data_IF_358415062757
#
_entry.id   IF_358415062757
#
_cell.length_a   1.000
_cell.length_b   1.000
_cell.length_c   1.000
_cell.angle_alpha   90.00
_cell.angle_beta   90.00
_cell.angle_gamma   90.00
#
_symmetry.space_group_name_H-M   'P 1'
#
loop_
_entity.id
_entity.type
_entity.pdbx_description
1 polymer ?
#
# COMPACT_ATOMS: atom_id res chain seq x y z
N UNK A 1 6.78 1.81 22.22
CA UNK A 1 6.78 2.38 20.40
C UNK A 1 5.51 2.00 20.44
N UNK A 2 4.41 3.41 20.12
CA UNK A 2 3.09 3.09 19.27
C UNK A 2 3.19 2.85 18.24
N UNK A 3 2.34 1.91 17.55
CA UNK A 3 2.24 1.60 16.40
C UNK A 3 1.31 2.09 15.66
N UNK A 4 1.01 3.34 14.49
CA UNK A 4 0.12 3.77 13.83
C UNK A 4 0.23 3.31 12.49
N UNK A 5 -1.05 2.44 12.16
CA UNK A 5 -1.61 1.83 10.95
C UNK A 5 -2.25 3.06 9.95
N UNK A 6 -1.73 3.24 9.21
CA UNK A 6 -2.11 3.90 7.96
C UNK A 6 -2.81 3.12 6.78
N UNK A 7 -4.37 3.37 6.21
CA UNK A 7 -4.91 3.29 5.45
C UNK A 7 -4.65 4.17 4.39
N UNK A 8 -4.14 3.62 3.39
CA UNK A 8 -4.33 5.07 2.19
C UNK A 8 -5.10 4.58 1.16
N UNK A 9 -6.10 5.28 1.22
CA UNK A 9 -7.39 5.45 0.33
C UNK A 9 -7.36 6.91 -0.51
N UNK A 10 -6.49 6.94 -0.88
CA UNK A 10 -6.26 8.64 -1.67
C UNK A 10 -6.41 8.25 -3.04
N UNK A 11 -6.64 7.20 -3.99
CA UNK A 11 -6.63 6.72 -5.24
C UNK A 11 -7.83 6.82 -5.76
N UNK A 12 -8.11 7.33 -6.70
CA UNK A 12 -9.19 7.62 -7.49
C UNK A 12 -9.59 5.95 -8.21
N UNK A 13 -9.23 5.31 -8.94
CA UNK A 13 -9.06 3.80 -8.94
C UNK A 13 -9.65 4.01 -10.87
N UNK A 14 -8.94 4.65 -11.07
CA UNK A 14 -9.18 5.19 -12.87
C UNK A 14 -9.18 4.05 -13.68
N UNK A 15 -8.20 2.70 -13.49
CA UNK A 15 -8.39 1.60 -14.24
C UNK A 15 -9.38 0.45 -13.93
N UNK A 16 -10.24 1.00 -13.08
CA UNK A 16 -11.66 0.27 -12.87
C UNK A 16 -13.01 0.53 -13.37
N UNK A 17 -12.64 1.72 -14.29
CA UNK A 17 -13.72 1.91 -15.25
C UNK A 17 -15.06 2.07 -14.49
N UNK A 18 -14.54 2.39 -13.17
CA UNK A 18 -16.25 3.02 -12.53
C UNK A 18 -15.91 4.55 -11.96
N UNK A 19 -16.95 4.89 -11.90
CA UNK A 19 -17.40 6.16 -10.70
C UNK A 19 -16.89 6.42 -9.59
N UNK A 20 -16.54 5.65 -8.97
CA UNK A 20 -16.55 5.00 -7.85
C UNK A 20 -15.36 4.31 -7.62
N UNK A 21 -14.54 4.76 -7.10
CA UNK A 21 -13.09 4.39 -5.98
C UNK A 21 -13.51 2.76 -6.01
N UNK A 22 -12.02 2.05 -5.77
CA UNK A 22 -12.21 0.72 -6.09
C UNK A 22 -12.01 -0.04 -4.22
N UNK A 23 -11.35 1.39 -3.30
CA UNK A 23 -11.50 1.21 -1.85
C UNK A 23 -13.35 0.87 -1.72
N UNK A 24 -13.78 1.82 -2.05
CA UNK A 24 -15.18 1.87 -1.59
C UNK A 24 -16.09 0.82 -2.57
N UNK A 25 -15.99 0.23 -3.39
CA UNK A 25 -16.52 -1.01 -3.87
C UNK A 25 -17.04 -2.51 -2.77
N UNK A 26 -18.56 -2.48 -3.08
CA UNK A 26 -19.16 -3.90 -2.37
C UNK A 26 -18.11 -5.01 -2.44
N UNK A 27 -17.99 -5.44 -1.34
CA UNK A 27 -17.18 -6.81 -1.41
C UNK A 27 -18.06 -7.84 -0.28
N UNK A 28 -18.86 -9.01 -0.44
CA UNK A 28 -19.50 -9.72 0.15
C UNK A 28 -20.45 -8.51 1.54
N UNK A 29 -21.43 -7.37 0.90
CA UNK A 29 -22.18 -7.10 1.51
C UNK A 29 -21.45 -5.73 2.46
N UNK A 30 -20.31 -5.35 2.57
CA UNK A 30 -19.21 -4.49 2.87
C UNK A 30 -18.42 -3.59 2.02
N UNK A 31 -17.60 -2.65 2.05
CA UNK A 31 -16.75 -1.88 1.21
C UNK A 31 -15.91 -2.81 1.58
N UNK A 32 -14.75 -2.85 0.29
CA UNK A 32 -12.90 -3.01 0.44
C UNK A 32 -12.59 -2.88 1.27
N UNK A 33 -12.33 -1.35 1.91
CA UNK A 33 -11.60 -0.39 3.10
C UNK A 33 -11.97 -1.05 4.38
N UNK A 34 -13.31 -1.14 4.53
CA UNK A 34 -14.07 -1.87 5.50
C UNK A 34 -13.14 -3.12 6.14
N UNK A 35 -12.79 -4.01 5.79
CA UNK A 35 -11.77 -5.13 6.32
C UNK A 35 -10.49 -5.04 6.55
N UNK A 36 -9.65 -4.08 5.60
CA UNK A 36 -8.72 -3.69 6.15
C UNK A 36 -8.64 -2.79 7.81
N UNK A 37 -9.77 -1.53 7.42
CA UNK A 37 -10.05 -0.89 9.11
C UNK A 37 -10.64 -2.09 10.10
N UNK A 38 -11.02 -2.79 10.06
CA UNK A 38 -11.42 -3.87 11.15
C UNK A 38 -10.08 -4.57 11.55
N UNK A 39 -9.40 -4.79 10.45
CA UNK A 39 -8.18 -6.00 11.29
C UNK A 39 -7.52 -5.25 11.50
N UNK A 40 -6.83 -4.05 11.32
CA UNK A 40 -6.17 -3.26 12.07
C UNK A 40 -6.60 -2.24 13.41
N UNK A 41 -7.97 -2.24 13.41
CA UNK A 41 -8.35 -1.60 14.54
C UNK A 41 -8.29 -2.83 15.39
N UNK A 42 -9.05 -4.25 15.47
CA UNK A 42 -9.13 -5.25 16.34
C UNK A 42 -7.40 -5.99 16.61
N UNK A 43 -6.36 -5.31 15.78
CA UNK A 43 -5.12 -5.56 16.48
C UNK A 43 -4.45 -5.22 17.44
N UNK A 44 -4.44 -5.90 18.57
CA UNK A 44 -3.76 -5.89 20.00
C UNK A 44 -2.30 -5.08 19.89
N UNK A 45 -1.52 -5.08 18.80
CA UNK A 45 -0.47 -4.73 18.58
C UNK A 45 -0.18 -2.99 18.08
N UNK A 46 -1.33 -2.97 17.64
CA UNK A 46 -1.98 -1.26 16.87
C UNK A 46 -2.85 -0.72 18.13
N UNK A 47 -1.74 0.71 18.02
CA UNK A 47 -2.35 1.80 19.09
C UNK A 47 -3.33 2.82 18.36
N UNK A 48 -3.35 2.68 16.99
CA UNK A 48 -4.12 3.97 16.53
C UNK A 48 -4.62 3.60 14.83
N UNK A 49 -5.22 3.89 14.24
CA UNK A 49 -5.54 3.54 12.96
C UNK A 49 -5.90 5.13 12.58
N UNK A 50 -4.86 5.86 11.33
CA UNK A 50 -5.50 6.45 10.37
C UNK A 50 -5.92 6.26 9.10
N UNK A 51 -6.68 6.96 8.23
CA UNK A 51 -7.28 6.42 6.97
C UNK A 51 -7.09 7.80 6.18
N UNK A 52 -6.32 7.96 4.83
CA UNK A 52 -6.21 8.57 4.21
C UNK A 52 -6.64 8.22 2.88
N UNK A 53 -7.56 9.53 2.25
CA UNK A 53 -8.76 9.93 1.80
C UNK A 53 -8.58 10.77 0.60
N UNK A 54 -9.02 10.47 -0.60
CA UNK A 54 -9.34 11.71 -1.46
C UNK A 54 -10.13 12.39 -1.29
N UNK A 55 -9.98 13.65 -0.73
CA UNK A 55 -10.96 14.78 -0.68
C UNK A 55 -11.95 14.91 -0.51
N UNK A 56 -13.11 15.01 -2.48
CA UNK A 56 -13.81 14.26 -2.67
C UNK A 56 -14.86 12.83 -2.24
N UNK A 57 -14.21 12.29 -1.75
CA UNK A 57 -14.63 11.18 -0.74
C UNK A 57 -14.73 11.25 0.79
N UNK A 58 -13.91 12.31 1.04
CA UNK A 58 -14.09 12.93 2.65
C UNK A 58 -15.20 11.97 3.47
N UNK A 59 -16.35 12.57 3.65
CA UNK A 59 -17.82 12.36 3.99
C UNK A 59 -18.09 11.33 3.44
N UNK A 60 -17.56 10.01 2.92
CA UNK A 60 -18.36 8.94 2.32
C UNK A 60 -17.19 8.01 3.56
N UNK A 61 -15.87 8.63 3.48
CA UNK A 61 -14.99 7.84 4.46
C UNK A 61 -15.57 7.87 6.16
N UNK A 62 -16.35 9.77 6.34
CA UNK A 62 -16.75 9.50 7.80
C UNK A 62 -17.92 8.78 8.09
N UNK A 63 -19.18 8.29 7.38
CA UNK A 63 -20.05 7.94 7.15
C UNK A 63 -19.87 6.31 7.62
N UNK A 64 -18.83 5.66 7.27
CA UNK A 64 -18.25 4.10 7.07
C UNK A 64 -17.75 4.37 8.67
N UNK A 65 -16.64 5.13 9.44
CA UNK A 65 -16.41 5.14 9.81
C UNK A 65 -17.41 5.18 11.40
N UNK A 66 -18.24 6.07 11.02
CA UNK A 66 -19.35 6.33 11.99
C UNK A 66 -20.05 4.96 12.04
N UNK A 67 -20.72 4.31 10.88
CA UNK A 67 -21.30 2.62 10.84
C UNK A 67 -20.48 2.15 11.63
N UNK A 68 -19.12 1.91 11.25
CA UNK A 68 -18.50 1.07 12.25
C UNK A 68 -18.44 1.21 13.87
N UNK A 69 -18.51 2.54 14.01
CA UNK A 69 -18.45 2.60 15.83
C UNK A 69 -20.15 2.36 15.81
N UNK A 70 -21.27 2.37 15.67
CA UNK A 70 -22.16 2.04 16.03
C UNK A 70 -22.54 0.68 16.13
N UNK A 71 -21.88 -0.35 15.40
CA UNK A 71 -21.76 -1.52 15.33
C UNK A 71 -21.06 -2.13 16.50
N UNK A 72 -20.51 -1.16 17.80
CA UNK A 72 -19.63 -1.90 18.90
C UNK A 72 -18.10 -2.48 18.43
N UNK A 73 -17.75 -2.01 17.44
CA UNK A 73 -16.64 -2.33 17.13
C UNK A 73 -15.90 -1.55 17.91
N UNK A 74 -14.25 -2.01 18.25
CA UNK A 74 -13.35 -1.58 19.36
C UNK A 74 -12.59 -0.52 18.24
N UNK A 75 -13.01 0.40 17.58
CA UNK A 75 -12.58 1.15 16.22
C UNK A 75 -11.95 2.56 17.21
N UNK A 76 -10.10 2.16 16.58
CA UNK A 76 -9.17 2.66 16.81
C UNK A 76 -8.86 4.05 15.85
N UNK A 77 -10.06 4.19 15.14
CA UNK A 77 -10.07 5.16 13.92
C UNK A 77 -9.64 6.61 14.72
N UNK A 78 -8.91 7.16 14.20
CA UNK A 78 -8.69 8.52 15.37
C UNK A 78 -8.49 9.43 14.33
N UNK A 79 -8.12 9.65 12.84
CA UNK A 79 -8.03 10.51 12.06
C UNK A 79 -8.32 10.18 10.92
N UNK A 80 -8.72 10.87 9.86
CA UNK A 80 -9.01 10.90 8.82
C UNK A 80 -8.29 12.42 7.80
N UNK A 81 -7.25 11.40 6.95
CA UNK A 81 -6.52 12.39 6.41
C UNK A 81 -6.76 13.01 5.15
N UNK A 82 -6.70 14.11 4.46
CA UNK A 82 -6.58 14.16 3.09
C UNK A 82 -5.72 13.61 1.96
N UNK A 83 -5.79 12.80 1.19
CA UNK A 83 -4.70 11.98 0.32
C UNK A 83 -4.45 13.44 -0.73
N UNK A 84 -2.62 13.42 -1.56
CA UNK A 84 -2.91 14.09 -2.48
C UNK A 84 -3.14 13.35 -3.92
N UNK A 85 -2.64 14.06 -4.88
CA UNK A 85 -2.73 13.12 -5.95
C UNK A 85 -2.51 12.32 -6.67
N UNK A 86 -1.45 12.09 -5.63
CA UNK A 86 -0.27 10.97 -6.08
C UNK A 86 -0.14 9.84 -4.94
N UNK A 87 0.02 8.56 -4.89
CA UNK A 87 0.10 7.99 -3.77
C UNK A 87 1.54 8.47 -2.85
N UNK A 88 2.47 8.63 -3.56
CA UNK A 88 3.81 9.25 -2.58
C UNK A 88 2.84 10.59 -1.59
N UNK A 89 2.15 11.45 -2.24
CA UNK A 89 1.99 12.49 -1.66
C UNK A 89 0.94 11.94 -0.42
N UNK A 90 -0.29 11.00 -0.66
CA UNK A 90 -0.85 10.58 0.69
C UNK A 90 0.13 9.83 1.61
N UNK A 91 1.14 9.14 1.34
CA UNK A 91 1.87 9.12 2.14
C UNK A 91 2.35 9.92 2.90
N UNK A 92 2.92 11.31 2.48
CA UNK A 92 3.43 12.00 2.99
C UNK A 92 2.60 12.84 3.92
N UNK A 93 1.13 13.09 3.54
CA UNK A 93 0.24 13.97 3.79
C UNK A 93 -0.22 13.03 5.78
N UNK A 94 0.24 11.81 5.72
CA UNK A 94 -0.02 11.07 6.60
C UNK A 94 1.51 11.21 7.34
N UNK A 95 2.32 11.13 6.91
CA UNK A 95 3.62 11.11 7.52
C UNK A 95 3.66 12.64 8.30
N UNK A 96 3.27 13.89 7.83
CA UNK A 96 3.04 14.97 8.69
C UNK A 96 2.24 14.90 9.58
N UNK A 97 1.07 14.21 8.96
CA UNK A 97 -0.28 14.27 10.01
C UNK A 97 0.27 13.99 11.76
N UNK A 98 1.76 13.10 11.52
CA UNK A 98 1.90 12.40 12.95
C UNK A 98 3.61 12.96 12.71
N UNK A 99 3.75 13.97 12.58
CA UNK A 99 5.34 14.72 12.85
C UNK A 99 5.88 15.17 14.17
N UNK A 100 4.91 15.47 14.93
CA UNK A 100 4.92 15.40 16.68
C UNK A 100 4.82 13.81 17.45
N UNK A 101 4.54 13.13 16.86
CA UNK A 101 4.57 11.75 17.93
C UNK A 101 6.19 11.68 18.24
N UNK A 102 6.70 11.02 19.03
CA UNK A 102 7.78 10.40 19.67
C UNK A 102 8.45 9.70 18.25
N UNK A 103 9.81 9.76 18.49
CA UNK A 103 10.94 9.14 17.47
C UNK A 103 10.69 7.73 17.77
N UNK A 104 10.22 6.79 18.54
CA UNK A 104 9.79 5.52 18.75
C UNK A 104 8.57 5.26 18.07
N UNK A 105 7.91 6.05 17.32
CA UNK A 105 6.41 5.71 16.78
C UNK A 105 6.84 5.43 15.56
N UNK A 106 5.83 3.97 15.15
CA UNK A 106 5.91 3.06 13.88
C UNK A 106 4.70 3.53 13.08
N UNK A 107 5.23 3.82 12.03
CA UNK A 107 4.20 3.66 10.63
C UNK A 107 3.68 2.75 10.09
N UNK A 108 3.05 2.47 9.90
CA UNK A 108 2.22 1.19 9.25
C UNK A 108 1.80 1.39 7.45
N UNK A 109 2.04 1.48 6.37
CA UNK A 109 1.83 2.34 5.32
C UNK A 109 1.04 1.31 5.01
N UNK A 110 -0.56 1.20 4.95
CA UNK A 110 -1.58 0.26 4.11
C UNK A 110 -2.21 0.29 2.81
N UNK A 111 -2.19 -0.23 1.86
CA UNK A 111 -3.15 -0.30 0.93
C UNK A 111 -4.40 -0.37 1.14
N UNK A 112 -5.39 0.17 1.04
CA UNK A 112 -6.95 0.49 1.24
C UNK A 112 -7.75 -0.69 0.33
N UNK A 113 -6.55 -1.01 -0.82
CA UNK A 113 -6.88 -1.85 -1.84
C UNK A 113 -6.84 -3.32 -1.19
N UNK A 114 -5.74 -3.69 -0.46
CA UNK A 114 -5.47 -4.72 0.15
C UNK A 114 -6.36 -4.88 1.24
N UNK A 115 -7.70 -5.94 1.07
CA UNK A 115 -8.74 -6.33 2.26
C UNK A 115 -8.02 -6.78 3.28
N UNK A 116 -7.55 -8.37 2.61
CA UNK A 116 -7.47 -9.56 3.20
C UNK A 116 -5.85 -9.38 3.86
N UNK A 117 -5.66 -8.18 4.01
CA UNK A 117 -4.50 -8.11 5.08
C UNK A 117 -4.51 -9.32 6.38
N UNK A 118 -3.80 -9.84 7.43
CA UNK A 118 -3.73 -10.81 7.96
C UNK A 118 -3.05 -10.58 9.53
N UNK A 119 -3.95 -10.86 10.76
CA UNK A 119 -3.13 -10.55 12.17
C UNK A 119 -1.79 -11.30 11.88
N UNK A 120 -1.34 -12.38 11.57
CA UNK A 120 -0.37 -12.75 11.15
C UNK A 120 0.47 -11.63 10.63
N UNK A 121 0.02 -11.08 9.65
CA UNK A 121 1.28 -10.21 8.89
C UNK A 121 1.62 -9.37 9.71
N UNK A 122 0.10 -8.58 10.03
CA UNK A 122 1.05 -7.71 11.35
C UNK A 122 1.72 -7.89 12.44
N UNK A 123 1.47 -9.02 13.09
CA UNK A 123 2.86 -9.61 13.94
C UNK A 123 4.01 -10.02 13.39
N UNK A 124 3.86 -10.09 12.24
CA UNK A 124 5.44 -10.10 11.76
C UNK A 124 5.66 -8.82 11.39
N UNK A 125 5.58 -8.11 10.96
CA UNK A 125 5.46 -6.32 10.85
C UNK A 125 5.77 -5.95 12.15
N UNK A 126 5.55 -5.69 13.10
CA UNK A 126 5.83 -5.46 14.28
C UNK A 126 6.78 -6.03 14.96
N UNK A 127 6.73 -7.24 15.42
CA UNK A 127 7.80 -8.17 15.97
C UNK A 127 9.21 -7.81 15.16
N UNK A 128 9.56 -7.27 14.05
CA UNK A 128 10.48 -7.23 13.04
C UNK A 128 10.93 -6.09 12.81
N UNK A 129 9.79 -4.66 13.37
CA UNK A 129 10.12 -3.54 13.97
C UNK A 129 10.90 -3.47 15.17
N UNK A 130 10.64 -4.15 16.31
CA UNK A 130 11.44 -4.17 17.45
C UNK A 130 12.89 -4.46 17.09
N UNK A 131 13.84 -4.78 16.09
CA UNK A 131 15.03 -4.70 15.98
C UNK A 131 15.71 -3.76 14.26
N UNK A 132 14.81 -3.57 14.16
CA UNK A 132 14.55 -2.84 12.46
C UNK A 132 13.65 -1.20 12.03
N UNK A 133 14.58 -0.54 11.59
CA UNK A 133 13.56 0.58 11.50
C UNK A 133 13.03 0.84 10.16
N UNK A 134 13.06 -0.55 9.21
CA UNK A 134 12.23 -0.23 7.93
C UNK A 134 11.67 -1.85 7.78
N UNK A 135 10.63 -1.95 7.75
CA UNK A 135 10.14 -3.19 6.96
C UNK A 135 9.27 -3.35 6.07
N UNK A 136 9.17 -4.30 4.78
CA UNK A 136 8.40 -4.43 3.78
C UNK A 136 8.12 -6.01 3.31
N UNK A 137 6.72 -6.16 3.60
CA UNK A 137 5.51 -7.00 3.37
C UNK A 137 5.86 -7.43 1.75
N UNK A 138 5.81 -8.92 1.63
CA UNK A 138 6.20 -9.73 0.34
C UNK A 138 6.14 -11.05 0.18
N UNK A 139 5.95 -11.36 -1.15
CA UNK A 139 5.85 -12.70 -1.53
C UNK A 139 6.58 -13.14 -2.62
N UNK A 140 7.35 -14.21 -2.41
CA UNK A 140 7.99 -14.70 -3.93
C UNK A 140 7.21 -15.29 -4.94
N UNK A 141 7.81 -14.16 -5.90
CA UNK A 141 7.45 -14.70 -7.26
C UNK A 141 7.42 -15.88 -7.65
N UNK A 142 6.24 -16.18 -8.04
CA UNK A 142 5.88 -17.39 -8.86
C UNK A 142 6.39 -18.28 -10.34
N UNK A 143 6.31 -16.55 -11.17
CA UNK A 143 6.49 -16.32 -12.59
C UNK A 143 7.83 -15.91 -12.69
N UNK A 144 8.51 -16.30 -13.59
CA UNK A 144 9.95 -15.50 -14.51
C UNK A 144 9.36 -14.20 -14.63
N UNK A 145 10.33 -13.30 -14.09
CA UNK A 145 10.15 -12.00 -14.57
C UNK A 145 11.33 -11.48 -15.22
N UNK A 146 10.66 -10.73 -16.45
CA UNK A 146 11.50 -10.27 -17.17
C UNK A 146 11.86 -8.60 -17.30
N UNK A 147 13.30 -8.39 -17.59
CA UNK A 147 13.75 -7.01 -17.20
C UNK A 147 13.81 -6.55 -18.83
N UNK A 148 12.88 -5.61 -19.40
CA UNK A 148 12.48 -5.59 -20.78
C UNK A 148 12.87 -4.02 -20.99
N UNK A 149 13.38 -3.58 -22.01
CA UNK A 149 13.77 -2.09 -22.70
C UNK A 149 13.02 -1.72 -24.13
N UNK A 150 12.41 -0.41 -24.27
CA UNK A 150 12.24 -0.47 -25.30
C UNK A 150 13.04 -0.28 -26.92
N UNK A 151 12.86 -0.84 -27.84
CA UNK A 151 14.23 -0.82 -29.19
C UNK A 151 14.46 1.06 -29.09
N UNK A 152 15.20 1.61 -28.94
CA UNK A 152 15.47 3.24 -29.44
C UNK A 152 16.32 2.77 -30.77
N UNK A 153 16.40 2.10 -31.48
CA UNK A 153 16.54 2.02 -33.20
C UNK A 153 15.44 2.82 -33.83
N UNK A 154 14.68 3.38 -33.33
CA UNK A 154 13.60 4.05 -34.11
C UNK A 154 12.55 2.95 -35.21
N UNK A 155 12.57 1.67 -35.69
CA UNK A 155 11.75 0.73 -36.08
C UNK A 155 10.76 0.44 -34.83
N UNK A 156 9.37 1.21 -36.01
CA UNK A 156 8.23 0.68 -35.54
C UNK A 156 7.55 -0.93 -35.40
N UNK A 157 7.14 -1.39 -34.08
CA UNK A 157 5.80 -2.21 -34.84
C UNK A 157 4.40 -1.59 -35.52
N UNK A 158 4.19 -1.56 -36.64
CA UNK A 158 3.08 -1.43 -36.95
C UNK A 158 1.96 -2.52 -37.16
N UNK A 159 1.25 -2.50 -36.14
CA UNK A 159 -0.09 -3.19 -36.18
C UNK A 159 -1.15 -2.36 -36.78
N UNK A 160 -1.95 -2.99 -37.34
CA UNK A 160 -3.42 -1.99 -38.06
C UNK A 160 -4.15 -1.38 -37.60
N UNK A 161 -4.21 -1.51 -36.13
CA UNK A 161 -4.35 0.13 -35.63
C UNK A 161 -3.46 0.61 -34.41
N UNK A 162 -2.43 0.13 -34.20
CA UNK A 162 -1.43 0.82 -33.45
C UNK A 162 0.06 0.81 -33.77
N UNK A 163 1.12 1.74 -33.71
CA UNK A 163 2.43 1.77 -33.78
C UNK A 163 2.65 1.72 -32.27
N UNK A 164 3.93 0.55 -32.32
CA UNK A 164 4.27 0.21 -30.87
C UNK A 164 5.87 0.65 -31.06
N UNK A 165 6.56 0.13 -29.92
CA UNK A 165 7.93 0.40 -29.96
C UNK A 165 7.94 -0.95 -29.67
N UNK A 166 8.79 -1.93 -30.49
CA UNK A 166 9.34 -3.08 -29.87
C UNK A 166 10.15 -3.41 -28.76
N UNK A 167 10.08 -4.32 -27.33
CA UNK A 167 10.67 -4.32 -26.43
C UNK A 167 11.64 -5.08 -26.67
N UNK A 168 12.66 -5.82 -25.80
CA UNK A 168 13.62 -6.68 -26.07
C UNK A 168 14.08 -7.19 -24.55
N UNK A 169 13.68 -8.27 -23.87
CA UNK A 169 14.54 -8.83 -22.88
C UNK A 169 15.97 -8.27 -22.91
N UNK A 170 16.14 -7.83 -22.18
CA UNK A 170 17.35 -6.99 -21.48
C UNK A 170 17.92 -7.80 -20.48
N UNK A 171 17.07 -8.60 -19.14
CA UNK A 171 17.85 -9.29 -18.32
C UNK A 171 16.52 -10.00 -17.55
N UNK A 172 16.88 -11.87 -17.18
CA UNK A 172 16.10 -12.53 -16.48
C UNK A 172 16.73 -13.11 -15.80
N UNK A 173 16.03 -11.80 -14.30
CA UNK A 173 16.67 -12.19 -12.94
C UNK A 173 16.45 -13.43 -12.44
N UNK A 174 17.20 -14.48 -11.65
CA UNK A 174 17.26 -15.61 -10.81
C UNK A 174 15.64 -15.00 -10.15
N UNK A 175 14.84 -16.09 -10.52
CA UNK A 175 13.37 -16.34 -9.70
C UNK A 175 13.43 -16.14 -8.40
N UNK A 176 14.47 -16.68 -7.81
CA UNK A 176 14.22 -17.34 -6.12
C UNK A 176 14.55 -15.75 -5.44
N UNK A 177 15.01 -15.19 -6.18
CA UNK A 177 15.20 -13.78 -5.37
C UNK A 177 14.77 -12.73 -6.16
N UNK A 178 13.21 -13.00 -6.46
CA UNK A 178 12.25 -12.31 -7.03
C UNK A 178 11.25 -12.46 -6.01
N UNK A 179 10.56 -10.80 -5.41
CA UNK A 179 9.93 -11.14 -4.76
C UNK A 179 8.75 -10.37 -4.75
N UNK A 180 7.28 -10.08 -4.82
CA UNK A 180 6.13 -9.21 -5.27
C UNK A 180 6.02 -8.23 -3.86
N UNK A 181 5.94 -7.38 -3.59
CA UNK A 181 6.00 -6.65 -2.41
C UNK A 181 4.57 -6.24 -2.50
N UNK A 182 3.81 -6.36 -0.83
CA UNK A 182 3.23 -6.17 -0.62
C UNK A 182 3.22 -5.10 0.60
N UNK A 183 1.87 -4.93 1.19
CA UNK A 183 2.15 -4.07 2.46
C UNK A 183 1.27 -4.55 3.51
N UNK A 184 1.24 -4.28 4.56
CA UNK A 184 1.52 -2.69 5.21
C UNK A 184 3.03 -2.79 5.02
N UNK A 185 3.83 -1.41 4.78
CA UNK A 185 5.40 -1.67 4.67
C UNK A 185 5.40 -0.45 5.99
N UNK A 186 6.37 -0.81 6.36
CA UNK A 186 6.43 0.14 7.93
C UNK A 186 7.59 0.69 8.49
N UNK A 187 7.73 1.40 9.39
CA UNK A 187 8.85 2.56 9.39
C UNK A 187 8.71 3.25 10.84
N UNK A 188 10.21 3.57 11.12
CA UNK A 188 10.15 4.39 11.95
C UNK A 188 9.68 5.30 11.74
N UNK A 189 9.51 6.10 12.25
CA UNK A 189 8.58 7.70 12.04
C UNK A 189 9.80 8.39 11.51
N UNK A 190 10.97 8.85 12.43
CA UNK A 190 12.13 9.84 12.01
C UNK A 190 13.27 9.19 10.54
N UNK A 191 12.86 7.59 10.70
CA UNK A 191 13.25 7.53 9.20
C UNK A 191 12.51 7.66 8.16
N UNK A 192 11.05 7.25 7.81
CA UNK A 192 10.59 7.44 6.88
C UNK A 192 10.29 8.64 6.52
N UNK A 193 10.09 9.95 7.81
CA UNK A 193 10.04 11.33 7.39
C UNK A 193 11.79 12.03 6.84
N UNK A 194 12.54 11.53 7.38
CA UNK A 194 13.88 12.20 6.62
C UNK A 194 13.78 11.51 5.55
N UNK A 195 13.65 9.92 4.88
CA UNK A 195 13.52 9.71 3.26
C UNK A 195 12.39 11.15 2.79
N UNK A 196 11.34 10.96 3.03
CA UNK A 196 10.50 11.46 2.34
C UNK A 196 11.17 13.49 2.36
N UNK A 197 11.85 13.86 3.23
CA UNK A 197 12.63 15.01 2.98
C UNK A 197 13.25 15.42 1.84
N UNK A 198 14.16 14.15 2.08
CA UNK A 198 15.34 14.28 0.68
C UNK A 198 14.67 13.73 -0.76
N UNK A 199 13.61 13.39 -0.59
CA UNK A 199 12.79 12.69 -1.89
C UNK A 199 12.48 13.73 -2.20
N UNK A 200 11.65 14.84 -1.49
CA UNK A 200 11.14 16.03 -2.10
C UNK A 200 12.18 16.90 -2.59
N UNK A 201 13.46 17.17 -2.38
CA UNK A 201 14.65 17.87 -2.95
C UNK A 201 15.22 17.28 -4.08
N UNK A 202 14.29 16.22 -4.84
CA UNK A 202 14.98 15.58 -5.93
C UNK A 202 13.70 16.01 -6.78
N UNK A 203 14.17 16.53 -8.14
CA UNK A 203 13.37 16.67 -9.01
C UNK A 203 12.64 16.03 -10.08
N UNK A 204 14.05 15.00 -10.18
CA UNK A 204 13.05 13.87 -10.78
C UNK A 204 12.49 12.61 -9.55
N UNK A 205 12.12 13.41 -8.54
CA UNK A 205 11.22 12.47 -7.70
C UNK A 205 10.03 11.46 -7.95
N UNK A 206 10.60 10.15 -7.94
CA UNK A 206 9.50 9.21 -8.77
C UNK A 206 9.29 8.03 -7.82
N UNK A 207 8.24 7.65 -7.16
CA UNK A 207 8.06 6.12 -5.89
C UNK A 207 7.01 5.74 -6.65
N UNK A 208 7.16 4.62 -6.88
CA UNK A 208 6.03 3.46 -6.97
C UNK A 208 5.91 2.92 -5.40
N UNK A 209 6.52 2.90 -4.19
CA UNK A 209 5.88 2.81 -2.97
C UNK A 209 6.72 3.69 -1.62
N UNK A 210 6.68 3.25 -0.51
CA UNK A 210 7.39 3.94 0.20
C UNK A 210 9.11 3.11 0.38
N UNK A 211 8.70 1.86 0.54
CA UNK A 211 9.80 0.82 0.54
C UNK A 211 10.97 1.77 -0.81
N UNK A 212 10.66 1.82 -1.92
CA UNK A 212 11.15 2.53 -3.15
C UNK A 212 12.20 3.43 -2.39
N UNK A 213 11.25 4.35 -1.81
CA UNK A 213 11.42 6.05 -1.36
C UNK A 213 13.01 5.66 -0.38
N UNK A 214 12.37 4.76 0.77
CA UNK A 214 13.77 4.55 1.83
C UNK A 214 14.77 3.83 1.26
N UNK A 215 14.96 3.03 0.12
CA UNK A 215 15.88 2.56 -0.89
C UNK A 215 16.65 3.61 -1.58
N UNK A 216 15.90 4.19 -2.12
CA UNK A 216 16.95 5.47 -2.56
C UNK A 216 17.46 6.37 -2.15
N UNK A 217 16.67 7.22 -1.01
CA UNK A 217 17.11 8.39 -0.23
C UNK A 217 18.04 7.95 0.93
N UNK A 218 17.78 6.90 1.74
CA UNK A 218 18.13 6.36 2.97
C UNK A 218 18.82 5.04 2.66
N UNK A 219 20.49 4.65 1.93
CA UNK A 219 21.07 3.81 1.44
C UNK A 219 21.66 3.14 2.37
N UNK A 220 21.94 4.00 3.21
CA UNK A 220 22.55 2.50 4.48
C UNK A 220 21.32 2.21 5.22
N UNK A 221 19.80 2.47 4.98
CA UNK A 221 18.85 1.90 5.94
C UNK A 221 18.70 0.12 4.95
N UNK A 222 18.68 -0.83 6.01
CA UNK A 222 18.59 -2.42 5.39
C UNK A 222 16.85 -2.29 6.01
N UNK A 223 16.21 -2.67 4.21
CA UNK A 223 14.70 -2.46 4.78
C UNK A 223 14.63 -4.42 4.93
N UNK A 224 14.01 -4.92 6.06
CA UNK A 224 14.16 -6.17 6.24
C UNK A 224 12.11 -7.15 5.64
N UNK A 225 12.67 -7.67 5.31
CA UNK A 225 11.36 -8.29 4.42
C UNK A 225 10.77 -9.47 5.19
N UNK A 226 9.43 -9.44 5.73
CA UNK A 226 8.77 -10.17 6.13
C UNK A 226 7.70 -10.74 4.92
N UNK A 227 7.39 -11.97 5.55
CA UNK A 227 6.42 -13.11 4.40
C UNK A 227 5.08 -12.74 4.37
N UNK A 228 4.12 -12.32 3.36
CA UNK A 228 2.89 -11.84 3.29
C UNK A 228 2.19 -12.91 3.05
N UNK A 229 1.29 -12.60 2.38
CA UNK A 229 0.24 -14.09 2.15
C UNK A 229 -0.36 -13.80 0.52
N UNK A 230 -0.49 -15.05 -0.37
CA UNK A 230 -0.85 -14.76 -1.73
C UNK A 230 -2.27 -14.04 -1.35
N UNK A 231 -3.37 -14.51 -0.36
CA UNK A 231 -4.69 -13.69 -0.48
C UNK A 231 -4.35 -12.35 -0.03
N UNK A 232 -3.33 -11.82 0.58
CA UNK A 232 -3.32 -10.70 0.79
C UNK A 232 -2.96 -9.57 -1.03
N UNK A 233 -3.75 -9.80 -1.89
CA UNK A 233 -4.31 -9.14 -3.23
C UNK A 233 -4.45 -7.88 -2.90
N UNK A 234 -3.88 -7.08 -4.35
CA UNK A 234 -4.22 -5.75 -4.36
C UNK A 234 -5.48 -5.62 -5.72
N UNK A 235 -6.55 -5.27 -4.90
CA UNK A 235 -7.87 -5.04 -6.01
C UNK A 235 -7.22 -3.91 -7.22
N UNK A 236 -7.46 -4.16 -8.79
CA UNK A 236 -6.49 -3.20 -9.60
C UNK A 236 -7.49 -3.52 -10.69
N UNK A 237 -8.27 -4.52 -10.68
CA UNK A 237 -9.40 -4.56 -12.08
C UNK A 237 -10.86 -5.06 -11.59
N UNK A 238 -11.75 -5.34 -12.28
CA UNK A 238 -12.85 -6.14 -11.35
C UNK A 238 -12.72 -7.44 -11.19
N UNK A 239 -11.79 -8.05 -12.08
CA UNK A 239 -11.59 -9.87 -12.02
C UNK A 239 -10.79 -9.83 -10.49
N UNK A 240 -9.93 -9.11 -9.99
CA UNK A 240 -9.08 -9.16 -8.66
C UNK A 240 -10.79 -9.31 -7.67
N UNK A 241 -11.66 -8.58 -7.76
CA UNK A 241 -12.80 -8.15 -6.93
C UNK A 241 -13.59 -9.43 -6.79
N UNK A 242 -13.59 -10.12 -7.87
CA UNK A 242 -14.19 -11.37 -8.13
C UNK A 242 -13.65 -12.44 -7.09
N UNK A 243 -12.57 -12.57 -7.74
CA UNK A 243 -11.41 -13.48 -7.20
C UNK A 243 -11.38 -12.93 -5.17
N UNK A 244 -11.73 -12.09 -4.47
CA UNK A 244 -11.71 -11.85 -3.76
C UNK A 244 -12.78 -12.24 -3.07
N UNK A 245 -14.15 -12.35 -3.64
CA UNK A 245 -15.39 -12.44 -3.39
C UNK A 245 -15.57 -14.84 -3.23
N UNK A 246 -14.52 -14.45 -4.17
CA UNK A 246 -14.66 -16.69 -4.25
C UNK A 246 -13.59 -16.83 -2.66
N UNK A 247 -12.98 -16.43 -2.24
CA UNK A 247 -11.88 -16.10 -1.25
C UNK A 247 -12.14 -16.35 0.06
N UNK A 248 -14.24 -15.50 0.10
CA UNK A 248 -14.48 -15.34 1.09
C UNK A 248 -15.64 -16.30 1.55
N UNK A 249 -16.17 -16.85 0.29
CA UNK A 249 -16.75 -17.65 0.49
C UNK A 249 -16.19 -19.26 0.69
N UNK A 250 -15.26 -19.78 0.49
CA UNK A 250 -14.55 -20.61 0.50
C UNK A 250 -13.32 -21.04 1.78
N UNK A 251 -13.44 -19.26 2.09
CA UNK A 251 -12.26 -19.92 3.51
C UNK A 251 -13.08 -19.34 4.95
#
# INVERSE_FOLDING_TARGET
>A
MKNIAVILAGGTGSRMGSSVPKQFMPLAGRTVIEYSIETFCNHPAIDEVAVVVHPDWRGRMEEIVERLKVKGERLKVSRIIDGGSERYMSSLNAIMAYIDEPDDTNLLLHDAARPFVTAEIIDRVVAALGNHEAVGVAVPSTDTVWEVHPDMSGELIVNSEKCEIPRFVARIPERRLMWRAQTPQAFRLPLIRDAYQRALQDPQFQATDDCGVVRKYMPGTKITVVEGSDRNLKVTTPQDLAALEQILING
#
